data_IF_548556130733
#
_entry.id   IF_548556130733
#
_cell.length_a   1.000
_cell.length_b   1.000
_cell.length_c   1.000
_cell.angle_alpha   90.00
_cell.angle_beta   90.00
_cell.angle_gamma   90.00
#
_symmetry.space_group_name_H-M   'P 1'
#
loop_
_entity.id
_entity.type
_entity.pdbx_description
1 polymer ?
#
# COMPACT_ATOMS: atom_id res chain seq x y z
N UNK A 1 -1.65 -9.57 9.43
CA UNK A 1 -0.43 -10.22 8.43
C UNK A 1 -0.29 -9.69 7.16
N UNK A 2 0.79 -9.03 6.87
CA UNK A 2 1.09 -8.81 5.86
C UNK A 2 2.39 -9.48 4.90
N UNK A 3 1.45 -10.85 4.55
CA UNK A 3 1.74 -11.87 3.99
C UNK A 3 2.61 -12.01 2.36
N UNK A 4 2.26 -11.19 1.67
CA UNK A 4 2.43 -10.93 0.96
C UNK A 4 1.88 -9.68 -0.96
N UNK A 5 2.26 -9.40 -1.93
CA UNK A 5 1.63 -8.51 -2.57
C UNK A 5 0.28 -8.80 -2.44
N UNK A 6 -0.55 -7.29 -2.69
CA UNK A 6 -1.95 -7.51 -3.01
C UNK A 6 -2.54 -7.31 -1.79
N UNK A 7 -2.31 -7.55 -0.74
CA UNK A 7 -2.67 -7.33 0.70
C UNK A 7 -3.18 -5.44 0.93
N UNK A 8 -4.07 -5.67 1.47
CA UNK A 8 -4.71 -4.53 1.54
C UNK A 8 -5.11 -3.87 2.63
N UNK A 9 -4.59 -2.83 4.20
CA UNK A 9 -4.66 -2.49 4.55
C UNK A 9 -5.27 -0.76 5.48
N UNK A 10 -4.93 -0.35 6.48
CA UNK A 10 -5.40 0.86 6.69
C UNK A 10 -4.12 1.77 7.18
N UNK A 11 -4.35 2.93 6.44
CA UNK A 11 -3.44 3.95 6.68
C UNK A 11 -3.95 4.64 8.26
N UNK A 12 -2.77 4.41 9.02
CA UNK A 12 -2.91 5.32 10.14
C UNK A 12 -1.86 6.36 10.30
N UNK A 13 -1.59 6.98 11.77
CA UNK A 13 -0.81 7.79 12.27
C UNK A 13 -0.50 7.47 13.63
N UNK A 14 -0.97 6.52 13.87
CA UNK A 14 -0.79 5.77 15.15
C UNK A 14 -1.79 5.10 15.85
N UNK A 15 -1.85 4.40 16.87
CA UNK A 15 -3.34 3.75 17.23
C UNK A 15 -4.11 4.35 17.43
N UNK A 16 -5.62 3.59 16.97
CA UNK A 16 -6.38 4.29 16.59
C UNK A 16 -7.04 5.02 15.63
N UNK A 17 -5.63 5.75 14.64
CA UNK A 17 -6.12 7.01 13.72
C UNK A 17 -6.34 6.02 12.41
N UNK A 18 -7.44 5.30 12.54
CA UNK A 18 -7.70 5.02 10.88
C UNK A 18 -8.81 5.85 10.66
N UNK A 19 -8.53 6.19 9.01
CA UNK A 19 -9.73 7.14 8.50
C UNK A 19 -9.81 6.23 7.20
N UNK A 20 -9.90 6.76 6.22
CA UNK A 20 -10.66 6.36 4.52
C UNK A 20 -9.31 5.89 3.94
N UNK A 21 -8.02 6.87 4.81
CA UNK A 21 -6.94 5.74 3.49
C UNK A 21 -6.24 4.88 3.99
N UNK A 22 -6.18 3.99 2.66
CA UNK A 22 -5.80 2.70 2.84
C UNK A 22 -4.87 1.95 1.91
N UNK A 23 -3.93 1.48 2.14
CA UNK A 23 -2.93 0.87 0.76
C UNK A 23 -2.87 -0.54 0.95
N UNK A 24 -2.29 -0.86 -0.57
CA UNK A 24 -2.03 -1.81 -1.40
C UNK A 24 -1.10 -1.62 -1.60
N UNK A 25 -0.36 -2.79 -0.87
CA UNK A 25 1.43 -3.41 -0.95
C UNK A 25 1.55 -4.39 -2.51
N UNK A 26 2.72 -3.92 -3.03
CA UNK A 26 3.50 -4.61 -4.13
C UNK A 26 4.17 -5.69 -3.39
N UNK A 27 4.48 -5.73 -2.34
CA UNK A 27 5.54 -6.79 -2.14
C UNK A 27 5.16 -7.13 -0.41
N UNK A 28 5.79 -7.66 0.03
CA UNK A 28 5.31 -8.65 1.31
C UNK A 28 6.11 -7.08 1.89
N UNK A 29 5.31 -6.89 3.32
CA UNK A 29 5.61 -5.48 4.40
C UNK A 29 5.24 -6.25 5.65
N UNK A 30 6.24 -7.45 6.06
CA UNK A 30 6.25 -7.51 8.16
C UNK A 30 6.07 -6.43 8.78
N UNK A 31 7.15 -5.50 8.30
CA UNK A 31 7.31 -4.59 9.69
C UNK A 31 5.82 -3.73 10.07
N UNK A 32 4.63 -3.23 9.38
CA UNK A 32 3.57 -3.13 9.55
C UNK A 32 2.59 -4.22 10.10
N UNK A 33 3.32 -5.31 10.77
CA UNK A 33 2.13 -6.40 11.48
C UNK A 33 1.91 -5.79 12.65
N UNK A 34 0.50 -5.92 13.32
CA UNK A 34 0.41 -5.15 14.32
C UNK A 34 0.20 -3.27 14.25
N UNK A 35 0.77 -2.90 13.49
CA UNK A 35 0.16 -1.51 13.10
C UNK A 35 -0.73 -1.16 12.66
N UNK A 36 -0.65 -1.50 11.31
CA UNK A 36 -1.80 -1.51 10.41
C UNK A 36 -2.78 -2.74 10.38
N UNK A 37 -3.91 -2.46 10.01
CA UNK A 37 -5.13 -2.76 10.40
C UNK A 37 -5.10 -3.93 8.69
N UNK A 38 -4.94 -4.87 8.52
CA UNK A 38 -5.46 -5.90 7.44
C UNK A 38 -7.06 -5.90 7.70
N UNK A 39 -7.62 -5.31 6.01
CA UNK A 39 -8.95 -5.90 5.92
C UNK A 39 -9.53 -6.52 4.80
N UNK A 40 -8.26 -6.50 3.65
CA UNK A 40 -8.30 -7.46 1.99
C UNK A 40 -7.19 -7.96 1.80
N UNK A 41 -7.95 -8.31 0.27
CA UNK A 41 -6.41 -8.91 -0.72
C UNK A 41 -7.36 -8.94 -2.09
N UNK A 42 -6.03 -8.17 -2.81
CA UNK A 42 -6.39 -8.55 -4.50
C UNK A 42 -6.71 -9.67 -4.94
N UNK A 43 -7.34 -9.95 -5.10
CA UNK A 43 -8.37 -11.22 -5.62
C UNK A 43 -7.95 -11.62 -7.70
N UNK A 44 -8.57 -10.16 -8.29
CA UNK A 44 -8.37 -10.03 -8.95
C UNK A 44 -7.76 -8.70 -9.78
N UNK A 45 -7.26 -8.36 -10.90
CA UNK A 45 -7.00 -6.61 -11.26
C UNK A 45 -5.74 -6.19 -10.62
N UNK A 46 -4.86 -7.49 -10.79
CA UNK A 46 -3.16 -6.97 -10.45
C UNK A 46 -2.20 -6.17 -11.50
N UNK A 47 -2.88 -6.54 -12.97
CA UNK A 47 -2.56 -5.70 -13.98
C UNK A 47 -3.05 -4.13 -13.42
N UNK A 48 -3.89 -3.65 -13.14
CA UNK A 48 -4.20 -2.21 -12.68
C UNK A 48 -3.46 -2.06 -11.93
N UNK A 49 -3.30 -2.74 -10.74
CA UNK A 49 -2.03 -2.25 -9.53
C UNK A 49 -1.02 -1.86 -10.06
N UNK A 50 -0.53 -2.83 -10.96
CA UNK A 50 1.33 -2.51 -11.86
C UNK A 50 1.23 -1.30 -12.50
N UNK A 51 0.17 -0.75 -13.39
CA UNK A 51 -0.01 0.14 -14.24
C UNK A 51 -0.19 1.51 -13.31
N UNK A 52 -0.99 1.43 -12.47
CA UNK A 52 -1.38 2.67 -11.20
C UNK A 52 0.03 2.93 -10.71
N UNK A 53 1.06 1.46 -10.23
CA UNK A 53 2.55 1.69 -10.09
C UNK A 53 3.09 2.36 -11.04
N UNK A 54 3.51 1.85 -12.23
CA UNK A 54 4.40 2.60 -13.23
C UNK A 54 3.93 4.02 -13.19
N UNK A 55 3.15 4.11 -13.03
CA UNK A 55 2.03 5.69 -13.60
C UNK A 55 2.74 6.62 -12.21
N UNK A 56 2.79 6.13 -11.44
CA UNK A 56 3.11 7.15 -10.08
C UNK A 56 4.33 6.90 -9.91
N UNK A 57 5.59 5.86 -10.33
CA UNK A 57 6.67 5.63 -10.30
C UNK A 57 7.09 7.14 -11.42
N UNK A 58 6.92 7.73 -12.55
CA UNK A 58 6.94 7.78 -13.70
C UNK A 58 7.01 9.54 -12.85
N UNK A 59 6.14 9.87 -11.93
CA UNK A 59 6.21 11.23 -11.36
C UNK A 59 6.97 11.26 -10.27
N UNK A 60 7.85 10.48 -9.92
CA UNK A 60 8.68 10.80 -8.76
C UNK A 60 10.52 10.76 -9.33
N UNK A 61 10.40 11.37 -10.68
CA UNK A 61 11.68 11.58 -11.37
C UNK A 61 12.59 12.42 -10.60
N UNK A 62 12.98 12.70 -9.50
CA UNK A 62 13.51 13.48 -7.98
C UNK A 62 14.11 12.59 -6.97
N UNK A 63 14.14 10.89 -7.45
CA UNK A 63 14.81 10.17 -6.57
C UNK A 63 14.30 9.76 -4.97
N UNK A 64 13.17 10.47 -4.66
CA UNK A 64 12.18 9.16 -3.57
C UNK A 64 11.65 8.43 -4.17
N UNK A 65 12.15 6.95 -4.21
CA UNK A 65 11.41 6.10 -4.10
C UNK A 65 10.54 5.79 -2.78
N UNK A 66 9.17 6.33 -2.55
CA UNK A 66 8.78 5.42 -1.75
C UNK A 66 8.60 4.26 -1.33
N UNK A 67 8.56 3.83 -0.08
CA UNK A 67 8.61 2.46 0.06
C UNK A 67 7.11 1.72 -0.64
N UNK A 68 7.38 0.75 -0.54
CA UNK A 68 6.13 -0.61 -1.57
C UNK A 68 4.89 -0.58 -1.52
N UNK A 69 4.51 1.03 -0.52
CA UNK A 69 2.98 1.38 -0.06
C UNK A 69 2.89 2.28 -1.25
N UNK A 70 1.75 1.43 -2.22
CA UNK A 70 0.61 2.48 -2.95
C UNK A 70 -0.13 3.15 -2.09
N UNK A 71 0.01 4.40 -1.90
CA UNK A 71 -1.16 5.04 -1.22
C UNK A 71 -1.48 5.87 -2.07
N UNK A 72 -2.90 5.78 -1.33
CA UNK A 72 -4.03 6.98 -2.49
C UNK A 72 -4.03 8.04 -1.01
N UNK A 73 -3.14 8.79 -1.28
CA UNK A 73 -3.29 10.19 -0.80
C UNK A 73 -4.07 10.89 -1.60
N UNK A 74 -5.49 11.88 -0.63
CA UNK A 74 -6.44 13.28 -0.88
C UNK A 74 -5.03 14.40 -0.82
#
# INVERSE_FOLDING_TARGET
MHIGPGIISMANTGLDTNNSQFLIYNAKTEWLDGTNVVFGQVVQGFEVMKAVKKSFQKCLRNGLCLPPCMGFLN
#
